data_IF_753022602436
#
_entry.id   IF_753022602436
#
_cell.length_a   1.000
_cell.length_b   1.000
_cell.length_c   1.000
_cell.angle_alpha   90.00
_cell.angle_beta   90.00
_cell.angle_gamma   90.00
#
_symmetry.space_group_name_H-M   'P 1'
#
loop_
_entity.id
_entity.type
_entity.pdbx_description
1 polymer ?
#
# COMPACT_ATOMS: atom_id res chain seq x y z
N UNK A 1 -0.49 -1.27 -6.04
CA UNK A 1 -0.58 -1.48 -4.44
C UNK A 1 -0.47 0.21 -4.28
N UNK A 2 -0.93 0.89 -3.43
CA UNK A 2 -0.59 2.09 -3.44
C UNK A 2 -0.12 2.38 -1.89
N UNK A 3 0.67 3.20 -1.16
CA UNK A 3 0.89 3.62 -0.01
C UNK A 3 0.85 4.69 0.34
N UNK A 4 0.45 5.37 0.98
CA UNK A 4 0.34 6.91 1.84
C UNK A 4 -0.11 7.68 1.14
N UNK A 5 -0.61 7.61 -0.20
CA UNK A 5 -0.77 8.53 -1.62
C UNK A 5 -1.46 9.42 -1.79
N UNK A 6 -1.36 10.46 -2.61
CA UNK A 6 -2.67 11.31 -3.34
C UNK A 6 -2.49 10.89 -4.48
N UNK A 7 -3.70 11.62 -5.12
CA UNK A 7 -3.28 11.57 -6.73
C UNK A 7 -4.05 13.46 -6.98
N UNK A 8 -3.79 13.91 -8.09
CA UNK A 8 -4.26 14.59 -8.77
C UNK A 8 -5.09 14.47 -10.31
N UNK A 9 -4.76 13.26 -10.18
CA UNK A 9 -5.49 12.69 -11.25
C UNK A 9 -7.19 13.22 -11.45
N UNK A 10 -7.57 13.78 -12.96
CA UNK A 10 -9.05 14.09 -12.87
C UNK A 10 -10.07 12.52 -13.35
N UNK A 11 -8.95 11.57 -14.22
CA UNK A 11 -9.82 10.77 -14.47
C UNK A 11 -8.94 9.58 -14.14
N UNK A 12 -9.83 8.36 -13.47
CA UNK A 12 -9.64 7.67 -12.69
C UNK A 12 -9.91 5.89 -13.41
N UNK A 13 -10.10 5.91 -15.02
CA UNK A 13 -10.77 4.82 -15.54
C UNK A 13 -9.91 4.04 -15.92
N UNK A 14 -8.70 4.02 -16.26
CA UNK A 14 -7.37 2.99 -16.42
C UNK A 14 -7.52 2.68 -14.98
N UNK A 15 -7.01 3.26 -14.13
CA UNK A 15 -6.71 2.37 -12.87
C UNK A 15 -8.33 1.30 -12.23
N UNK A 16 -8.86 1.64 -12.50
CA UNK A 16 -10.72 0.92 -12.46
C UNK A 16 -9.95 -0.12 -13.19
N UNK A 17 -9.05 -0.79 -14.37
CA UNK A 17 -9.14 -1.68 -15.30
C UNK A 17 -7.46 -2.96 -14.74
N UNK A 18 -7.20 -2.22 -13.76
CA UNK A 18 -6.44 -3.28 -12.55
C UNK A 18 -6.73 -3.26 -11.08
N UNK A 19 -6.48 -4.38 -10.98
CA UNK A 19 -6.69 -5.03 -9.30
C UNK A 19 -5.29 -3.27 -8.83
N UNK A 20 -6.06 -2.78 -7.88
CA UNK A 20 -5.22 -1.79 -7.20
C UNK A 20 -5.96 -1.85 -5.49
N UNK A 21 -4.91 -2.11 -4.81
CA UNK A 21 -4.57 -1.86 -3.35
C UNK A 21 -4.01 -0.63 -2.57
N UNK A 22 -5.03 0.12 -2.41
CA UNK A 22 -4.64 1.55 -1.08
C UNK A 22 -4.38 1.07 0.03
N UNK A 23 -3.61 1.48 1.19
CA UNK A 23 -3.54 1.42 2.14
C UNK A 23 -3.00 3.02 2.65
N UNK A 24 -3.39 3.61 3.87
CA UNK A 24 -3.20 4.43 4.56
C UNK A 24 -3.68 4.54 5.75
N UNK A 25 -2.33 4.75 6.77
CA UNK A 25 -2.57 5.04 8.43
C UNK A 25 -3.43 5.99 8.70
N UNK A 26 -4.10 6.10 9.74
CA UNK A 26 -5.51 6.70 10.12
C UNK A 26 -4.69 8.01 10.99
N UNK A 27 -3.41 7.64 11.51
CA UNK A 27 -2.54 9.00 12.29
C UNK A 27 -1.47 9.05 11.15
N UNK A 28 -1.22 9.23 10.01
CA UNK A 28 -0.75 9.65 8.78
C UNK A 28 -0.25 11.52 8.89
N UNK A 29 0.74 11.95 9.49
CA UNK A 29 1.07 13.36 9.85
C UNK A 29 1.31 13.65 9.01
N UNK A 30 2.43 12.95 7.81
CA UNK A 30 2.77 13.43 6.16
C UNK A 30 1.78 13.77 5.49
N UNK A 31 1.04 12.84 5.49
CA UNK A 31 0.44 12.92 4.02
C UNK A 31 -1.12 12.77 4.29
N UNK A 32 -2.03 13.20 4.43
CA UNK A 32 -3.77 13.52 5.22
C UNK A 32 -4.03 12.26 4.25
N UNK A 33 -4.96 11.29 5.33
CA UNK A 33 -5.58 9.72 4.83
C UNK A 33 -6.62 10.58 4.10
N UNK A 34 -6.97 11.70 4.11
CA UNK A 34 -8.12 12.30 3.00
C UNK A 34 -7.42 12.21 1.91
N UNK A 35 -6.48 12.98 1.36
CA UNK A 35 -5.92 12.23 -0.18
C UNK A 35 -5.93 10.93 -0.56
N UNK A 36 -6.16 9.72 0.09
CA UNK A 36 -6.10 8.43 -0.35
C UNK A 36 -7.92 8.41 -0.38
N UNK A 37 -8.64 8.93 0.78
CA UNK A 37 -9.95 9.17 0.78
C UNK A 37 -10.81 9.58 -0.61
N UNK A 38 -9.79 11.02 -0.84
CA UNK A 38 -10.56 11.52 -2.17
C UNK A 38 -10.62 10.25 -3.54
N UNK A 39 -9.28 9.86 -3.69
CA UNK A 39 -9.05 8.54 -4.88
C UNK A 39 -10.30 7.83 -4.76
N UNK A 40 -10.43 6.80 -3.78
CA UNK A 40 -11.29 5.71 -3.48
C UNK A 40 -12.91 6.35 -3.72
N UNK A 41 -12.99 7.45 -3.32
CA UNK A 41 -14.34 7.97 -3.64
C UNK A 41 -14.51 8.47 -4.65
N UNK A 42 -13.39 9.10 -5.90
CA UNK A 42 -13.38 9.54 -7.01
C UNK A 42 -13.55 8.11 -7.95
N UNK A 43 -12.65 6.73 -7.36
CA UNK A 43 -13.17 5.84 -8.56
C UNK A 43 -14.82 5.23 -8.03
N UNK A 44 -15.32 5.50 -6.85
CA UNK A 44 -16.64 4.88 -6.57
C UNK A 44 -17.52 5.42 -7.08
N UNK A 45 -17.47 6.96 -7.38
CA UNK A 45 -18.34 7.96 -8.15
C UNK A 45 -18.32 7.53 -9.44
N UNK A 46 -17.25 7.37 -10.01
CA UNK A 46 -17.27 6.80 -11.24
C UNK A 46 -17.61 5.36 -11.99
N UNK A 47 -18.01 4.79 -10.57
CA UNK A 47 -18.73 3.40 -10.79
C UNK A 47 -16.40 2.27 -11.70
N UNK A 48 -16.26 2.77 -11.15
CA UNK A 48 -14.58 2.10 -11.19
C UNK A 48 -14.08 1.26 -10.21
N UNK A 49 -14.29 0.83 -9.43
CA UNK A 49 -13.83 0.43 -7.70
C UNK A 49 -14.20 -0.93 -7.80
N UNK A 50 -14.58 -1.72 -8.96
CA UNK A 50 -14.79 -3.04 -8.72
C UNK A 50 -13.67 -4.13 -8.59
N UNK A 51 -12.07 -3.38 -9.45
CA UNK A 51 -11.42 -3.99 -8.63
C UNK A 51 -10.17 -3.25 -7.79
N UNK A 52 -11.02 -2.60 -6.83
CA UNK A 52 -10.31 -1.38 -6.03
C UNK A 52 -10.88 -2.02 -4.22
N UNK A 53 -9.35 -2.18 -3.71
CA UNK A 53 -9.44 -2.83 -2.05
C UNK A 53 -8.64 -1.56 -1.54
N UNK A 54 -9.18 -1.38 -0.24
CA UNK A 54 -8.60 0.29 0.18
C UNK A 54 -8.83 -0.31 1.69
N UNK A 55 -7.55 -0.35 2.50
CA UNK A 55 -7.37 -0.36 3.95
C UNK A 55 -7.10 1.00 4.82
N UNK A 56 -7.69 1.05 5.92
CA UNK A 56 -7.51 2.41 6.89
C UNK A 56 -7.03 2.09 7.78
N UNK A 57 -5.66 2.17 7.81
CA UNK A 57 -4.65 1.33 9.46
C UNK A 57 -5.05 1.97 10.80
N UNK A 58 -5.15 1.47 11.65
CA UNK A 58 -5.82 2.59 12.88
C UNK A 58 -4.78 2.83 13.60
N UNK A 59 -4.09 3.99 13.92
CA UNK A 59 -3.00 4.17 14.63
C UNK A 59 -1.89 4.42 13.72
N UNK A 60 -1.22 3.99 12.22
CA UNK A 60 -0.75 3.93 11.49
C UNK A 60 -0.24 4.95 11.73
N UNK A 61 1.49 5.32 11.19
CA UNK A 61 1.80 6.50 10.64
C UNK A 61 2.47 6.72 9.41
N UNK A 62 2.80 7.48 8.66
CA UNK A 62 3.87 7.53 7.87
C UNK A 62 4.76 6.51 7.42
N UNK A 63 5.15 6.51 8.70
CA UNK A 63 6.50 5.46 8.79
C UNK A 63 6.36 4.11 8.79
N UNK A 64 5.25 4.20 9.21
CA UNK A 64 4.75 2.59 9.83
C UNK A 64 4.28 1.93 8.12
N UNK A 65 3.58 2.27 7.45
CA UNK A 65 3.34 1.86 6.24
C UNK A 65 4.60 1.31 5.10
N UNK A 66 6.11 2.02 5.74
CA UNK A 66 6.69 1.35 5.17
C UNK A 66 7.10 -0.36 5.42
N UNK A 67 7.00 -0.37 6.27
CA UNK A 67 7.14 -1.96 7.12
C UNK A 67 6.43 -2.85 6.32
N UNK A 68 4.97 -2.44 5.68
CA UNK A 68 4.54 -3.36 4.73
C UNK A 68 5.37 -3.82 3.41
N UNK A 69 6.76 -3.07 3.36
CA UNK A 69 7.34 -3.68 2.20
C UNK A 69 8.18 -4.83 2.48
N UNK A 70 7.90 -5.53 4.06
CA UNK A 70 8.51 -6.18 4.70
C UNK A 70 7.38 -7.64 5.54
N UNK A 71 6.20 -7.53 4.85
CA UNK A 71 5.34 -8.37 5.23
C UNK A 71 4.95 -9.42 3.96
N UNK A 72 4.90 -10.67 3.97
CA UNK A 72 4.83 -11.73 3.06
C UNK A 72 3.77 -11.44 2.33
N UNK A 73 2.61 -11.31 2.95
CA UNK A 73 1.69 -10.89 2.42
C UNK A 73 0.91 -9.67 1.71
N UNK A 74 2.09 -9.08 1.62
CA UNK A 74 2.48 -7.88 0.28
C UNK A 74 2.62 -8.78 -0.80
N UNK A 75 4.02 -9.52 -0.66
CA UNK A 75 3.99 -10.52 -1.95
C UNK A 75 3.31 -11.34 -2.14
N UNK A 76 2.11 -11.84 -1.38
CA UNK A 76 1.17 -12.73 -1.94
C UNK A 76 0.17 -11.97 -2.81
N UNK A 77 -0.25 -10.73 -2.19
CA UNK A 77 -1.14 -10.16 -3.17
C UNK A 77 -0.43 -9.59 -4.19
N UNK A 78 0.48 -9.58 -4.31
CA UNK A 78 1.25 -8.62 -5.67
C UNK A 78 1.36 -9.66 -6.90
N UNK A 79 1.97 -11.08 -6.35
CA UNK A 79 2.29 -11.75 -7.03
C UNK A 79 0.85 -12.86 -7.42
N UNK A 80 -0.53 -12.60 -6.64
CA UNK A 80 -1.98 -13.37 -7.30
C UNK A 80 -2.48 -12.39 -8.20
N UNK A 81 -1.86 -11.18 -8.79
CA UNK A 81 -2.05 -10.49 -10.37
C UNK A 81 -1.58 -10.62 -11.09
N UNK A 82 -1.46 -11.12 -12.41
CA UNK A 82 -1.25 -10.54 -13.61
C UNK A 82 -2.07 -9.91 -14.95
N UNK A 83 -1.10 -8.90 -15.45
CA UNK A 83 -2.24 -8.18 -16.55
C UNK A 83 -2.47 -9.03 -17.60
N UNK A 84 -2.42 -10.08 -17.56
CA UNK A 84 -2.31 -11.36 -18.92
C UNK A 84 -4.11 -12.14 -18.05
N UNK A 85 -4.20 -12.06 -16.89
CA UNK A 85 -5.65 -12.32 -16.38
C UNK A 85 -6.80 -12.30 -16.98
N UNK A 86 -7.69 -12.73 -17.49
CA UNK A 86 -9.06 -12.49 -18.34
C UNK A 86 -10.29 -14.00 -17.08
N UNK A 87 -11.02 -13.27 -16.49
CA UNK A 87 -11.33 -11.44 -16.05
C UNK A 87 -10.12 -11.19 -15.17
N UNK A 88 -10.05 -9.83 -14.96
CA UNK A 88 -9.07 -9.56 -14.02
C UNK A 88 -10.05 -9.64 -12.48
N UNK A 89 -9.95 -10.20 -11.35
CA UNK A 89 -10.60 -10.18 -10.32
C UNK A 89 -9.14 -9.55 -8.93
N UNK A 90 -10.11 -8.69 -8.09
CA UNK A 90 -9.53 -8.81 -6.45
C UNK A 90 -9.68 -10.19 -6.08
N UNK A 91 -7.97 -10.64 -6.12
CA UNK A 91 -8.20 -12.21 -5.54
C UNK A 91 -7.92 -11.79 -3.68
N UNK A 92 -7.88 -12.69 -3.02
CA UNK A 92 -8.16 -12.63 -1.33
C UNK A 92 -8.09 -11.36 -1.05
N UNK A 93 -8.65 -11.31 0.04
CA UNK A 93 -8.35 -10.35 1.32
C UNK A 93 -7.24 -11.17 2.23
N UNK A 94 -6.19 -10.48 1.86
CA UNK A 94 -5.08 -10.92 2.89
C UNK A 94 -5.41 -9.93 3.71
N UNK A 95 -5.32 -10.22 4.79
CA UNK A 95 -5.69 -8.87 6.44
C UNK A 95 -4.24 -8.21 6.28
N UNK A 96 -3.62 -7.09 6.83
CA UNK A 96 -2.38 -6.63 7.07
C UNK A 96 -3.05 -5.67 8.57
N UNK A 97 -2.32 -6.02 9.36
CA UNK A 97 -3.20 -5.50 10.79
C UNK A 97 -1.69 -4.84 11.39
N UNK A 98 -2.02 -3.91 12.30
CA UNK A 98 -0.54 -3.05 13.25
C UNK A 98 0.15 -4.19 13.63
N UNK A 99 -0.31 -5.35 14.55
CA UNK A 99 0.22 -6.58 14.79
C UNK A 99 1.51 -7.06 13.78
N UNK A 100 0.66 -7.34 12.51
CA UNK A 100 1.54 -7.41 11.73
C UNK A 100 2.79 -6.36 10.90
N UNK A 101 2.15 -5.34 10.98
CA UNK A 101 3.62 -4.19 10.90
C UNK A 101 4.57 -3.57 11.90
N UNK A 102 4.09 -4.27 12.87
CA UNK A 102 5.43 -4.32 14.30
C UNK A 102 6.19 -5.33 14.14
N UNK A 103 5.46 -6.32 13.44
CA UNK A 103 6.76 -7.98 13.95
C UNK A 103 7.48 -7.77 12.73
N UNK A 104 7.11 -6.80 11.32
CA UNK A 104 7.63 -7.34 9.73
C UNK A 104 9.52 -6.71 10.33
N UNK A 105 9.92 -6.42 11.07
CA UNK A 105 11.47 -6.69 11.22
C UNK A 105 11.84 -7.61 12.03
N UNK A 106 11.32 -8.66 12.76
CA UNK A 106 11.91 -9.84 13.55
C UNK A 106 12.43 -10.66 12.46
N UNK A 107 12.25 -10.67 11.49
CA UNK A 107 12.44 -11.48 10.24
C UNK A 107 14.29 -11.23 9.80
N UNK A 108 14.39 -10.08 10.41
CA UNK A 108 15.32 -8.92 9.47
C UNK A 108 16.67 -9.53 10.67
N UNK A 109 17.70 -9.94 9.82
CA UNK A 109 18.93 -10.28 10.32
C UNK A 109 19.47 -8.82 10.63
N UNK A 110 20.77 -8.58 11.79
CA UNK A 110 21.24 -7.50 12.55
C UNK A 110 21.82 -6.76 11.38
N UNK A 111 22.32 -7.26 10.55
CA UNK A 111 23.14 -6.89 9.38
C UNK A 111 22.06 -6.46 8.38
N UNK A 112 20.63 -6.70 7.58
CA UNK A 112 19.92 -6.02 7.45
C UNK A 112 19.02 -4.94 7.59
N UNK A 113 18.94 -4.82 9.51
CA UNK A 113 18.40 -3.57 9.99
C UNK A 113 19.73 -2.56 10.28
N UNK A 114 20.91 -2.81 9.79
CA UNK A 114 21.88 -1.94 9.59
C UNK A 114 22.01 -1.27 8.65
N UNK A 115 21.57 -1.84 7.26
CA UNK A 115 21.33 -0.81 6.73
C UNK A 115 20.98 1.23 6.76
N UNK A 116 21.86 1.73 6.94
CA UNK A 116 22.27 3.22 6.80
C UNK A 116 22.01 3.63 5.44
N UNK A 117 21.02 4.13 4.59
CA UNK A 117 21.51 4.70 3.42
C UNK A 117 22.54 5.78 3.79
N UNK A 118 22.12 7.04 4.95
CA UNK A 118 22.68 7.93 4.75
C UNK A 118 24.23 7.90 4.95
N UNK A 119 24.81 6.73 5.55
CA UNK A 119 26.06 6.27 5.57
C UNK A 119 27.08 5.93 3.79
N UNK A 120 25.90 5.57 3.44
CA UNK A 120 26.53 4.96 1.94
C UNK A 120 26.45 6.49 1.46
N UNK A 121 25.92 7.61 1.40
CA UNK A 121 25.78 8.51 0.66
C UNK A 121 27.33 9.68 1.09
N UNK A 122 27.74 9.29 2.45
CA UNK A 122 28.66 10.10 3.06
C UNK A 122 29.78 9.67 2.51
N UNK A 123 30.01 8.43 2.46
CA UNK A 123 31.13 7.64 1.64
C UNK A 123 31.53 8.03 0.25
N UNK A 124 30.80 8.79 -0.48
CA UNK A 124 31.14 9.30 -1.70
C UNK A 124 31.01 10.19 -2.12
#
# INVERSE_FOLDING_TARGET
MALCGGSTLKDYTKLGQVPLWILHGTADRAVSISQSKQVVKAMQDAGNDKLLRYDWLPGASHGDLARILYLKQTYDWLFAHCLRDKPRALDRLVPITMADMRSAYDYLTPEETKFDIVDQVKRK
#
